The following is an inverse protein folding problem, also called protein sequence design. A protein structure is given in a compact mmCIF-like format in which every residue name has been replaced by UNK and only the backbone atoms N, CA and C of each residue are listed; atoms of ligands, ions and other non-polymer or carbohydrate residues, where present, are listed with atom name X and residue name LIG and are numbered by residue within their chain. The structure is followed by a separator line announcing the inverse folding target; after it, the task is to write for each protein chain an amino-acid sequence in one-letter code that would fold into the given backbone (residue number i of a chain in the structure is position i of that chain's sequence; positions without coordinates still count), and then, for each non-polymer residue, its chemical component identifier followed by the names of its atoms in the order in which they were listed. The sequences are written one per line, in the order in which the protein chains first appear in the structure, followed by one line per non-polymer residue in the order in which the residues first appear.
data_IF_475311339802
#
_entry.id   IF_475311339802
#
_cell.length_a   1.000
_cell.length_b   1.000
_cell.length_c   1.000
_cell.angle_alpha   90.00
_cell.angle_beta   90.00
_cell.angle_gamma   90.00
#
_symmetry.space_group_name_H-M   'P 1'
#
loop_
_entity.id
_entity.type
_entity.pdbx_description
1 polymer ?
#
# COMPACT_ATOMS: atom_id res chain seq x y z
N UNK A 1 36.50 -9.45 -45.17
CA UNK A 1 35.76 -7.86 -44.82
C UNK A 1 34.27 -8.46 -44.61
N UNK A 2 33.62 -9.13 -44.27
CA UNK A 2 32.20 -9.24 -44.08
C UNK A 2 31.95 -7.66 -43.21
N UNK A 3 31.16 -7.18 -43.56
CA UNK A 3 30.42 -6.10 -43.22
C UNK A 3 29.29 -6.77 -41.90
N UNK A 4 30.05 -6.01 -41.17
CA UNK A 4 29.23 -6.09 -39.90
C UNK A 4 27.73 -5.29 -39.70
N UNK A 5 26.50 -5.90 -39.74
CA UNK A 5 25.58 -5.57 -39.73
C UNK A 5 24.94 -5.02 -38.73
N UNK A 6 25.34 -4.71 -37.70
CA UNK A 6 24.65 -4.13 -36.09
C UNK A 6 23.70 -4.84 -35.82
N UNK A 7 22.71 -6.03 -36.40
CA UNK A 7 21.42 -6.71 -36.32
C UNK A 7 22.17 -7.72 -36.04
N UNK A 8 21.30 -9.03 -34.70
CA UNK A 8 21.44 -10.12 -35.15
C UNK A 8 20.48 -11.05 -35.97
N UNK A 9 19.46 -10.28 -35.72
CA UNK A 9 18.24 -11.06 -36.60
C UNK A 9 17.29 -9.97 -36.76
N UNK A 10 16.67 -10.19 -38.11
CA UNK A 10 15.78 -9.29 -38.70
C UNK A 10 14.13 -9.85 -37.98
N UNK A 11 13.40 -9.70 -37.58
CA UNK A 11 12.04 -9.79 -36.89
C UNK A 11 11.01 -8.62 -37.71
N UNK A 12 10.33 -9.30 -38.56
CA UNK A 12 9.40 -8.64 -39.34
C UNK A 12 9.42 -7.23 -39.93
N UNK A 13 10.82 -7.04 -40.37
CA UNK A 13 11.83 -6.30 -41.30
C UNK A 13 12.40 -5.12 -40.13
N UNK A 14 12.48 -5.37 -39.11
CA UNK A 14 13.16 -4.34 -38.21
C UNK A 14 14.64 -5.57 -37.62
N UNK A 15 15.20 -4.62 -37.05
CA UNK A 15 16.61 -5.40 -36.76
C UNK A 15 16.35 -5.92 -35.47
N UNK A 16 17.22 -6.55 -34.36
CA UNK A 16 16.74 -7.25 -33.30
C UNK A 16 18.13 -7.41 -32.99
N UNK A 17 19.10 -6.96 -31.83
CA UNK A 17 18.49 -5.86 -31.21
C UNK A 17 18.46 -4.86 -32.53
N UNK A 18 17.54 -3.49 -31.91
CA UNK A 18 17.04 -2.38 -32.39
C UNK A 18 18.58 -1.79 -32.18
N UNK A 19 18.79 -1.26 -33.82
CA UNK A 19 20.07 -0.17 -33.85
C UNK A 19 19.46 0.93 -32.69
N UNK A 20 20.77 1.79 -32.35
CA UNK A 20 20.70 3.48 -31.84
C UNK A 20 19.69 4.12 -31.85
N UNK A 21 19.72 4.34 -33.29
CA UNK A 21 18.70 5.52 -33.90
C UNK A 21 17.51 4.77 -33.88
N UNK A 22 16.87 3.36 -33.91
CA UNK A 22 15.64 2.94 -34.05
C UNK A 22 15.32 3.11 -32.29
N UNK A 23 15.83 2.84 -31.88
CA UNK A 23 15.74 2.67 -30.06
C UNK A 23 15.30 3.96 -29.60
N UNK A 24 16.31 5.25 -30.32
CA UNK A 24 16.35 6.56 -29.93
C UNK A 24 14.63 6.96 -30.10
N UNK A 25 14.31 6.78 -31.44
CA UNK A 25 13.11 6.89 -32.13
C UNK A 25 11.69 5.69 -31.05
N UNK A 26 11.97 4.68 -30.28
CA UNK A 26 10.74 4.09 -29.92
C UNK A 26 10.71 4.57 -28.75
N UNK A 27 11.98 5.48 -27.62
CA UNK A 27 11.60 5.89 -26.89
C UNK A 27 10.88 7.30 -26.81
N UNK A 28 11.30 7.93 -27.75
CA UNK A 28 10.42 9.39 -28.11
C UNK A 28 9.11 9.01 -28.64
N UNK A 29 9.00 7.92 -29.15
CA UNK A 29 7.66 7.94 -29.32
C UNK A 29 6.38 7.25 -28.14
N UNK A 30 7.42 6.43 -27.00
CA UNK A 30 7.06 6.55 -25.94
C UNK A 30 7.14 6.95 -24.71
N UNK A 31 7.54 8.75 -25.04
CA UNK A 31 7.41 9.94 -23.97
C UNK A 31 5.94 11.00 -23.98
N UNK A 32 5.53 10.95 -22.88
CA UNK A 32 5.93 10.23 -21.48
C UNK A 32 5.76 9.21 -21.14
N UNK A 33 6.43 8.43 -20.35
CA UNK A 33 6.07 6.87 -19.85
C UNK A 33 5.01 7.28 -18.76
N UNK A 34 3.72 6.71 -18.52
CA UNK A 34 2.98 6.93 -17.63
C UNK A 34 2.20 5.35 -17.54
N UNK A 35 2.92 4.99 -16.14
CA UNK A 35 2.51 3.57 -15.34
C UNK A 35 1.30 3.85 -15.26
N UNK A 36 1.04 4.76 -14.36
CA UNK A 36 -1.44 3.99 -14.57
C UNK A 36 -1.72 4.36 -16.11
N UNK A 37 -1.45 5.15 -17.06
CA UNK A 37 -1.78 4.34 -18.32
C UNK A 37 -1.48 3.07 -18.57
N UNK A 38 -0.23 2.78 -18.78
CA UNK A 38 -0.05 0.76 -18.53
C UNK A 38 -0.62 0.05 -18.07
N UNK A 39 -0.92 0.46 -16.58
CA UNK A 39 -1.38 -0.01 -15.88
C UNK A 39 -3.36 -0.59 -16.41
N UNK A 40 -3.87 0.78 -16.49
CA UNK A 40 -5.43 0.83 -17.59
C UNK A 40 -5.43 -0.13 -18.93
N UNK A 41 -4.59 -0.55 -19.67
CA UNK A 41 -4.29 -1.38 -20.93
C UNK A 41 -3.87 -2.57 -20.88
N UNK A 42 -3.49 -3.17 -19.27
CA UNK A 42 -2.96 -4.44 -18.98
C UNK A 42 -3.99 -5.24 -18.25
N UNK A 43 -4.84 -5.90 -18.25
CA UNK A 43 -6.16 -6.51 -17.32
C UNK A 43 -5.37 -7.31 -16.85
N UNK A 44 -5.95 -7.88 -15.67
CA UNK A 44 -5.40 -9.39 -14.49
C UNK A 44 -4.13 -8.58 -13.58
N UNK A 45 -2.87 -9.26 -14.05
CA UNK A 45 -2.13 -8.93 -13.11
C UNK A 45 -1.50 -8.36 -13.65
N UNK A 46 -0.52 -6.86 -12.93
CA UNK A 46 -0.01 -5.67 -13.49
C UNK A 46 0.74 -5.15 -12.18
N UNK A 47 2.25 -5.56 -12.19
CA UNK A 47 3.17 -4.93 -10.86
C UNK A 47 3.47 -3.47 -11.67
N UNK A 48 4.03 -2.76 -10.54
CA UNK A 48 4.91 -1.43 -10.99
C UNK A 48 5.68 -1.10 -9.80
N UNK A 49 7.13 -1.38 -9.42
CA UNK A 49 8.01 -0.45 -8.72
C UNK A 49 8.66 0.51 -9.04
N UNK A 50 8.65 1.36 -8.41
CA UNK A 50 9.17 2.76 -8.62
C UNK A 50 10.49 3.04 -7.48
N UNK A 51 11.21 3.53 -7.54
CA UNK A 51 12.26 4.09 -6.59
C UNK A 51 13.12 5.62 -7.09
N UNK A 52 12.48 6.54 -6.49
CA UNK A 52 12.68 7.62 -7.00
C UNK A 52 13.82 8.57 -5.38
N UNK A 53 15.23 8.87 -5.99
CA UNK A 53 16.04 9.68 -5.23
C UNK A 53 16.14 10.84 -5.32
N UNK A 54 16.76 11.86 -3.79
CA UNK A 54 16.77 12.93 -4.48
C UNK A 54 18.04 13.51 -3.20
N UNK A 55 18.34 14.59 -3.09
CA UNK A 55 18.86 15.29 -2.41
C UNK A 55 18.42 16.88 -1.53
N UNK A 56 17.98 16.59 0.02
CA UNK A 56 17.51 17.68 0.31
C UNK A 56 18.19 18.50 1.50
N UNK A 57 18.93 19.29 1.22
CA UNK A 57 20.00 20.11 2.41
C UNK A 57 21.29 18.97 2.37
N UNK A 58 21.60 18.56 1.80
CA UNK A 58 22.80 17.57 1.31
C UNK A 58 22.31 16.06 2.12
N UNK A 59 20.99 15.95 2.55
CA UNK A 59 20.72 14.61 2.75
C UNK A 59 19.93 13.42 1.70
N UNK A 60 20.55 12.59 1.36
CA UNK A 60 19.92 11.68 0.67
C UNK A 60 18.33 11.14 0.89
N UNK A 61 17.05 11.48 0.25
CA UNK A 61 15.81 11.24 -0.03
C UNK A 61 15.42 10.01 -0.73
N UNK A 62 15.00 8.98 -0.16
CA UNK A 62 14.50 7.97 -1.27
C UNK A 62 13.16 7.24 -0.87
N UNK A 63 12.30 7.28 -1.86
CA UNK A 63 11.07 7.33 -1.98
C UNK A 63 10.92 6.01 -3.32
N UNK A 64 10.23 4.91 -2.23
CA UNK A 64 10.18 3.62 -2.87
C UNK A 64 8.53 3.17 -3.09
N UNK A 65 8.45 2.79 -3.87
CA UNK A 65 6.97 2.51 -4.25
C UNK A 65 6.55 0.78 -4.72
N UNK A 66 5.79 0.18 -4.25
CA UNK A 66 5.28 -1.20 -5.12
C UNK A 66 3.79 -1.23 -5.20
N UNK A 67 2.92 -1.04 -6.27
CA UNK A 67 1.25 -0.91 -6.52
C UNK A 67 1.38 -2.76 -7.63
N UNK A 68 0.60 -3.38 -7.13
CA UNK A 68 0.34 -4.95 -7.54
C UNK A 68 -1.08 -4.80 -7.23
N UNK A 69 -1.61 -5.65 -8.60
CA UNK A 69 -3.04 -6.00 -8.77
C UNK A 69 -3.14 -7.35 -9.73
N UNK A 70 -3.99 -8.13 -9.03
CA UNK A 70 -4.76 -9.26 -9.69
C UNK A 70 -6.25 -9.24 -10.12
N UNK A 71 -7.04 -8.81 -10.94
CA UNK A 71 -8.30 -9.06 -10.75
C UNK A 71 -9.18 -10.35 -10.72
N UNK A 72 -8.00 -11.82 -11.56
CA UNK A 72 -8.28 -12.32 -11.63
C UNK A 72 -8.68 -13.28 -9.87
N UNK A 73 -7.67 -12.47 -9.09
CA UNK A 73 -8.06 -13.47 -7.53
C UNK A 73 -8.71 -12.61 -6.53
N UNK A 74 -8.79 -11.38 -7.47
CA UNK A 74 -9.62 -10.29 -6.67
C UNK A 74 -8.78 -9.54 -5.08
N UNK A 75 -7.49 -9.70 -5.37
CA UNK A 75 -6.33 -9.29 -4.68
C UNK A 75 -5.87 -8.47 -5.16
N UNK A 76 -4.80 -7.44 -4.28
CA UNK A 76 -4.22 -6.11 -4.56
C UNK A 76 -3.26 -5.70 -3.50
N UNK A 77 -1.90 -5.06 -3.67
CA UNK A 77 -1.10 -4.74 -2.76
C UNK A 77 -0.32 -3.45 -2.93
N UNK A 78 -0.13 -2.96 -2.28
CA UNK A 78 0.21 -1.47 -2.30
C UNK A 78 1.50 -1.43 -0.77
N UNK A 79 2.55 -1.04 -1.59
CA UNK A 79 3.67 -0.39 0.03
C UNK A 79 4.11 0.69 -0.42
N UNK A 80 5.11 1.07 0.55
CA UNK A 80 5.72 2.40 0.52
C UNK A 80 6.71 2.72 1.14
N UNK A 81 7.94 2.83 1.18
CA UNK A 81 8.89 3.13 2.32
C UNK A 81 9.72 5.16 1.74
N UNK A 82 10.01 5.29 2.88
CA UNK A 82 10.70 6.45 2.67
C UNK A 82 11.93 6.51 3.65
N UNK A 83 12.97 6.40 3.05
CA UNK A 83 14.75 7.03 3.73
C UNK A 83 15.47 8.20 3.74
N UNK A 84 15.58 8.42 4.65
CA UNK A 84 16.01 9.60 4.92
C UNK A 84 17.32 9.71 5.21
N UNK A 85 18.60 9.87 4.97
CA UNK A 85 19.90 9.61 5.55
C UNK A 85 19.78 8.41 5.60
N UNK A 86 19.74 6.86 4.81
CA UNK A 86 19.72 6.11 4.64
C UNK A 86 18.82 5.26 6.26
N UNK A 87 17.57 5.84 6.48
CA UNK A 87 16.90 5.80 7.80
C UNK A 87 15.63 5.40 7.09
N UNK A 88 14.84 4.22 7.71
CA UNK A 88 13.59 4.12 7.29
C UNK A 88 12.84 5.10 8.55
N UNK A 89 11.95 5.91 7.82
CA UNK A 89 11.15 7.12 8.45
C UNK A 89 9.62 6.66 8.40
N UNK A 90 9.51 6.22 7.39
CA UNK A 90 7.64 6.17 6.90
C UNK A 90 8.19 4.76 6.30
N UNK A 91 7.16 3.60 6.40
CA UNK A 91 6.45 2.73 5.30
C UNK A 91 5.88 2.05 5.78
N UNK A 92 4.94 0.95 4.94
CA UNK A 92 3.83 0.24 4.96
C UNK A 92 4.33 -0.68 3.51
N UNK A 93 3.56 -2.02 3.96
CA UNK A 93 3.15 -3.00 3.16
C UNK A 93 1.65 -3.08 3.57
N UNK A 94 0.67 -3.46 2.73
CA UNK A 94 -0.67 -3.79 2.79
C UNK A 94 -0.84 -5.21 1.24
N UNK A 95 -1.67 -6.35 1.74
CA UNK A 95 -1.91 -6.90 1.00
C UNK A 95 -3.42 -7.24 1.51
N UNK A 96 -4.42 -6.78 0.37
CA UNK A 96 -5.78 -6.73 0.43
C UNK A 96 -6.64 -7.17 -0.37
N UNK A 97 -7.84 -6.76 -0.40
CA UNK A 97 -8.88 -7.28 -1.97
C UNK A 97 -9.91 -8.65 -1.77
N UNK A 98 -9.40 -9.46 -0.31
CA UNK A 98 -10.21 -10.31 0.46
C UNK A 98 -10.31 -10.58 1.53
N UNK A 99 -10.90 -11.85 2.06
CA UNK A 99 -11.03 -10.77 3.45
C UNK A 99 -10.23 -11.62 4.62
N UNK A 100 -9.14 -12.39 4.13
CA UNK A 100 -7.84 -11.91 4.78
C UNK A 100 -6.80 -11.28 4.31
N UNK A 101 -6.51 -10.23 5.20
CA UNK A 101 -5.68 -9.05 5.14
C UNK A 101 -3.92 -9.01 5.69
N UNK A 102 -3.32 -8.91 5.00
CA UNK A 102 -1.83 -8.78 5.56
C UNK A 102 -1.21 -7.17 5.41
N UNK A 103 -0.59 -6.19 6.94
CA UNK A 103 -0.21 -5.15 7.49
C UNK A 103 1.10 -5.09 7.52
N UNK A 104 2.28 -4.87 7.14
CA UNK A 104 3.44 -4.08 7.63
C UNK A 104 4.03 -3.38 7.98
N UNK A 105 4.41 -2.41 9.14
CA UNK A 105 5.40 -1.48 8.83
C UNK A 105 6.53 -1.18 8.26
N UNK A 106 6.47 -1.79 6.64
CA UNK A 106 7.44 -2.37 5.83
C UNK A 106 8.84 -3.28 6.15
N UNK A 107 8.50 -3.72 7.03
CA UNK A 107 9.36 -5.39 7.35
C UNK A 107 8.52 -6.03 7.28
N UNK A 108 8.95 -7.03 5.98
CA UNK A 108 7.73 -8.02 6.18
C UNK A 108 7.94 -9.55 7.39
N UNK A 109 8.86 -9.37 8.19
CA UNK A 109 9.11 -9.96 9.35
C UNK A 109 8.27 -9.02 10.56
N UNK A 110 7.90 -8.08 10.24
CA UNK A 110 6.47 -7.57 11.33
C UNK A 110 5.21 -7.67 10.75
N UNK A 111 4.84 -8.62 9.93
CA UNK A 111 3.45 -8.75 9.50
C UNK A 111 2.77 -9.22 10.14
N UNK A 112 1.60 -8.50 10.34
CA UNK A 112 0.11 -9.09 11.43
C UNK A 112 -1.08 -9.01 10.03
N UNK A 113 -1.75 -10.25 10.75
CA UNK A 113 -2.99 -10.76 9.92
C UNK A 113 -4.30 -9.93 10.32
N UNK A 114 -4.28 -9.31 9.52
CA UNK A 114 -6.10 -8.11 9.66
C UNK A 114 -7.23 -8.92 9.15
N UNK A 115 -8.15 -8.65 8.92
CA UNK A 115 -9.37 -9.36 8.33
C UNK A 115 -10.89 -8.29 8.11
N UNK A 116 -11.55 -8.84 6.92
CA UNK A 116 -12.06 -7.84 6.47
C UNK A 116 -13.87 -8.76 5.80
N UNK A 117 -14.94 -8.82 6.60
CA UNK A 117 -15.89 -9.36 6.49
C UNK A 117 -16.83 -8.98 4.97
N UNK A 118 -16.28 -7.84 4.49
CA UNK A 118 -17.08 -7.76 3.93
C UNK A 118 -16.15 -7.32 2.40
N UNK A 119 -15.20 -7.58 1.60
CA UNK A 119 -14.61 -7.28 1.12
C UNK A 119 -14.75 -6.75 -0.14
N UNK A 120 -14.44 -5.10 -0.29
CA UNK A 120 -14.73 -4.37 -1.98
C UNK A 120 -13.27 -4.17 -2.62
N UNK A 121 -13.05 -5.09 -3.28
CA UNK A 121 -11.83 -5.48 -4.48
C UNK A 121 -12.08 -3.98 -5.02
N UNK A 122 -10.82 -3.03 -5.11
CA UNK A 122 -10.88 -1.85 -5.60
C UNK A 122 -9.42 -1.58 -6.30
N UNK A 123 -9.35 -1.92 -7.73
CA UNK A 123 -8.11 -1.21 -8.51
C UNK A 123 -7.05 -0.31 -7.85
N UNK A 124 -6.07 -0.71 -7.49
CA UNK A 124 -5.13 0.42 -6.46
C UNK A 124 -4.41 1.24 -7.37
N UNK A 125 -4.46 1.26 -8.70
CA UNK A 125 -3.86 1.93 -9.70
C UNK A 125 -4.90 3.01 -9.78
N UNK A 126 -6.25 2.38 -9.87
CA UNK A 126 -7.42 4.03 -10.12
C UNK A 126 -7.50 4.52 -8.54
N UNK A 127 -7.35 4.19 -7.31
CA UNK A 127 -7.94 4.50 -6.47
C UNK A 127 -6.84 5.54 -6.08
N UNK A 128 -5.52 5.29 -6.08
CA UNK A 128 -3.93 5.87 -5.57
C UNK A 128 -3.92 7.11 -6.76
N UNK A 129 -4.60 6.97 -7.98
CA UNK A 129 -4.42 8.01 -9.13
C UNK A 129 -5.78 9.01 -8.15
N UNK A 130 -7.18 8.20 -8.05
CA UNK A 130 -7.86 9.22 -7.63
C UNK A 130 -7.13 9.87 -6.30
N UNK A 131 -7.22 9.58 -5.43
CA UNK A 131 -6.21 10.00 -4.13
C UNK A 131 -4.90 11.12 -4.69
N UNK A 132 -4.06 11.30 -5.70
CA UNK A 132 -3.22 11.81 -6.29
C UNK A 132 -3.83 13.20 -6.47
N UNK A 133 -5.03 12.76 -6.84
CA UNK A 133 -6.10 14.28 -7.36
C UNK A 133 -6.27 14.81 -6.60
N UNK A 134 -6.89 14.59 -5.13
CA UNK A 134 -7.55 14.67 -4.64
C UNK A 134 -6.37 15.73 -3.39
N UNK A 135 -5.18 14.88 -3.71
CA UNK A 135 -4.24 15.91 -2.42
C UNK A 135 -2.68 16.05 -2.85
N UNK A 136 -2.71 16.75 -4.02
CA UNK A 136 -1.76 17.03 -5.04
C UNK A 136 -0.13 17.11 -4.10
N UNK A 137 -0.46 17.42 -3.15
CA UNK A 137 0.37 17.82 -2.53
C UNK A 137 1.31 17.06 -1.34
N UNK A 138 0.46 15.45 -1.60
CA UNK A 138 0.85 14.42 -1.24
C UNK A 138 1.97 13.56 -1.15
N UNK A 139 2.22 12.52 -0.48
CA UNK A 139 3.51 11.47 -1.30
C UNK A 139 2.96 10.34 -2.00
N UNK A 140 2.80 10.47 -3.65
CA UNK A 140 2.78 9.61 -4.32
C UNK A 140 3.35 8.94 -5.40
N UNK A 141 3.04 7.55 -6.07
CA UNK A 141 4.16 6.96 -6.42
C UNK A 141 4.43 7.83 -7.86
N UNK A 142 6.29 7.60 -8.13
CA UNK A 142 6.65 8.17 -9.23
C UNK A 142 6.64 7.20 -10.47
N UNK A 143 5.29 7.04 -10.97
CA UNK A 143 4.57 6.07 -12.26
C UNK A 143 4.79 7.12 -13.27
N UNK A 144 5.58 7.72 -13.32
CA UNK A 144 5.61 8.83 -14.32
C UNK A 144 7.46 9.14 -14.36
N UNK A 145 7.88 8.76 -16.35
CA UNK A 145 9.03 9.28 -16.34
C UNK A 145 9.06 10.17 -17.87
N UNK A 146 9.74 11.03 -18.20
CA UNK A 146 9.93 11.93 -18.93
C UNK A 146 11.65 11.70 -19.84
N UNK A 147 11.28 11.77 -20.71
CA UNK A 147 13.17 11.00 -21.70
C UNK A 147 13.06 12.59 -22.36
N UNK A 148 12.13 13.62 -22.50
CA UNK A 148 12.79 14.65 -22.85
C UNK A 148 14.40 14.88 -22.81
N UNK A 149 14.60 14.87 -21.24
CA UNK A 149 16.16 15.04 -20.96
C UNK A 149 17.29 14.20 -21.92
N UNK A 150 16.73 13.49 -22.57
CA UNK A 150 17.75 12.75 -23.68
C UNK A 150 17.26 12.49 -25.03
N UNK A 151 16.91 13.20 -25.62
CA UNK A 151 16.34 13.61 -26.63
C UNK A 151 18.01 14.26 -27.58
N UNK A 152 18.03 13.73 -28.83
CA UNK A 152 19.06 13.71 -29.38
C UNK A 152 20.18 13.22 -28.89
N UNK A 153 20.54 12.18 -27.58
CA UNK A 153 21.32 11.41 -27.30
C UNK A 153 21.72 10.08 -27.60
N UNK A 154 22.92 9.63 -28.34
CA UNK A 154 22.74 8.74 -28.97
C UNK A 154 22.88 7.02 -27.75
N UNK A 155 22.24 6.00 -28.51
CA UNK A 155 21.90 4.69 -27.30
C UNK A 155 23.05 3.52 -28.17
N UNK A 156 23.42 3.30 -27.21
CA UNK A 156 23.95 2.30 -27.74
C UNK A 156 23.18 0.59 -26.68
N UNK A 157 22.91 -0.29 -27.68
CA UNK A 157 21.44 -0.97 -27.23
C UNK A 157 22.42 -2.49 -27.52
N UNK A 158 21.91 -3.36 -26.66
CA UNK A 158 22.34 -5.04 -26.47
C UNK A 158 21.21 -5.73 -26.38
N UNK A 159 21.02 -6.86 -26.97
CA UNK A 159 20.14 -7.42 -26.52
C UNK A 159 20.13 -9.14 -26.69
N UNK A 160 19.31 -9.80 -26.21
CA UNK A 160 18.93 -11.07 -26.39
C UNK A 160 18.00 -11.80 -27.13
N UNK A 161 18.10 -12.30 -28.48
CA UNK A 161 17.11 -12.68 -29.82
C UNK A 161 16.57 -13.36 -29.03
N UNK A 162 16.87 -14.70 -28.35
CA UNK A 162 16.10 -15.93 -27.70
C UNK A 162 14.68 -15.38 -26.37
N UNK A 163 15.09 -14.54 -26.12
CA UNK A 163 14.26 -13.65 -25.19
C UNK A 163 12.90 -12.62 -25.30
N UNK A 164 13.76 -12.43 -26.96
CA UNK A 164 13.42 -10.74 -27.14
C UNK A 164 13.77 -9.62 -26.20
N UNK A 165 14.38 -9.78 -25.56
CA UNK A 165 15.03 -8.55 -24.19
C UNK A 165 16.04 -8.03 -24.87
N UNK A 166 16.01 -6.69 -24.89
CA UNK A 166 17.01 -5.58 -24.83
C UNK A 166 17.62 -4.53 -24.25
N UNK A 167 18.26 -3.85 -23.71
CA UNK A 167 18.52 -2.76 -23.33
C UNK A 167 19.22 -1.82 -23.87
N UNK A 168 18.93 -1.04 -23.70
CA UNK A 168 19.63 0.18 -24.90
C UNK A 168 20.10 1.03 -22.93
N UNK A 169 21.60 1.80 -23.51
CA UNK A 169 22.09 2.83 -22.33
C UNK A 169 22.51 4.49 -23.60
N UNK A 170 21.78 4.81 -22.64
CA UNK A 170 22.65 6.76 -22.86
C UNK A 170 23.07 7.31 -21.69
N UNK A 171 24.27 8.42 -21.92
CA UNK A 171 24.85 8.70 -21.09
C UNK A 171 25.06 10.80 -21.33
N UNK A 172 24.88 11.43 -20.42
CA UNK A 172 24.99 12.80 -20.93
C UNK A 172 25.32 13.50 -19.13
N UNK A 173 26.31 14.52 -19.66
CA UNK A 173 26.65 15.22 -18.32
C UNK A 173 25.24 16.55 -18.02
N UNK A 174 25.25 16.36 -17.03
CA UNK A 174 24.14 17.59 -16.20
C UNK A 174 25.21 17.92 -15.29
N UNK A 175 24.88 19.75 -15.34
CA UNK A 175 25.69 20.58 -14.66
C UNK A 175 26.88 19.88 -13.87
N UNK A 176 27.73 19.05 -14.62
CA UNK A 176 29.18 18.69 -14.22
C UNK A 176 29.09 17.31 -13.78
N UNK A 177 27.84 16.01 -13.85
CA UNK A 177 27.45 15.29 -13.67
C UNK A 177 27.28 14.31 -14.62
N UNK A 178 27.71 12.66 -14.44
CA UNK A 178 27.28 11.96 -15.87
C UNK A 178 26.03 10.80 -14.93
N UNK A 179 25.09 11.46 -15.85
CA UNK A 179 23.48 10.73 -15.63
C UNK A 179 24.03 10.04 -16.81
N UNK A 180 23.41 8.54 -16.62
CA UNK A 180 23.28 7.20 -16.88
C UNK A 180 21.95 7.33 -17.19
N UNK A 181 21.59 6.17 -18.34
CA UNK A 181 20.06 5.73 -18.27
C UNK A 181 20.00 4.47 -19.38
N UNK A 182 19.62 3.82 -18.22
CA UNK A 182 19.35 2.46 -19.43
C UNK A 182 17.82 2.01 -19.25
N UNK A 183 17.30 1.18 -20.58
CA UNK A 183 16.29 1.19 -21.14
C UNK A 183 16.16 -0.15 -21.21
N UNK A 184 15.22 -0.86 -20.19
CA UNK A 184 15.02 -2.40 -20.57
C UNK A 184 13.70 -2.50 -21.75
N UNK A 185 13.64 -3.48 -22.53
CA UNK A 185 12.29 -3.50 -23.28
C UNK A 185 12.42 -4.62 -23.95
N UNK A 186 11.42 -6.10 -23.81
CA UNK A 186 10.88 -7.16 -23.85
C UNK A 186 9.35 -7.11 -24.97
N UNK A 187 9.95 -8.21 -25.89
CA UNK A 187 8.97 -8.58 -26.84
C UNK A 187 9.39 -8.04 -28.15
N UNK A 188 8.16 -8.50 -29.33
CA UNK A 188 8.17 -8.04 -30.66
C UNK A 188 7.15 -7.67 -31.09
N UNK A 189 5.70 -6.76 -31.09
CA UNK A 189 6.82 -4.85 -31.07
C UNK A 189 7.38 -4.71 -29.73
N UNK A 190 8.55 -4.43 -29.29
CA UNK A 190 9.41 -3.93 -28.26
C UNK A 190 8.21 -2.88 -27.40
N UNK A 191 8.09 -3.59 -25.79
CA UNK A 191 8.00 -2.65 -24.73
C UNK A 191 8.63 -2.09 -23.85
N UNK A 192 8.75 -1.04 -23.26
CA UNK A 192 9.40 -0.90 -21.85
C UNK A 192 9.26 -0.98 -20.66
N UNK A 193 9.79 -2.07 -20.27
CA UNK A 193 9.78 -2.97 -19.03
C UNK A 193 10.59 -2.72 -17.95
N UNK A 194 11.35 -2.15 -18.26
CA UNK A 194 12.32 -1.19 -16.73
C UNK A 194 12.89 0.29 -16.99
N UNK A 195 13.04 1.16 -16.47
CA UNK A 195 14.08 2.68 -16.53
C UNK A 195 14.50 2.29 -15.61
N UNK A 196 16.16 2.27 -15.61
CA UNK A 196 17.37 3.01 -14.18
C UNK A 196 17.87 4.21 -14.46
N UNK A 197 17.95 5.19 -14.08
CA UNK A 197 18.62 6.80 -13.63
C UNK A 197 19.86 6.45 -13.22
N UNK A 198 21.18 6.98 -13.15
CA UNK A 198 22.00 7.14 -12.26
C UNK A 198 22.84 8.00 -12.27
N UNK A 199 22.95 8.65 -11.17
CA UNK A 199 23.96 9.59 -10.99
C UNK A 199 25.61 9.08 -10.75
N UNK A 200 26.38 8.93 -11.52
CA UNK A 200 27.94 8.03 -11.87
C UNK A 200 27.27 6.65 -11.82
N UNK A 201 28.28 5.61 -11.64
CA UNK A 201 27.35 4.45 -12.43
C UNK A 201 26.70 3.55 -11.01
N UNK A 202 26.87 4.64 -9.53
CA UNK A 202 26.37 3.60 -8.57
C UNK A 202 24.86 4.21 -7.54
N UNK A 203 24.61 5.31 -8.05
CA UNK A 203 23.50 5.78 -7.42
C UNK A 203 22.49 6.29 -7.88
N UNK A 204 21.61 5.68 -7.61
CA UNK A 204 20.10 5.74 -8.22
C UNK A 204 19.44 6.81 -8.35
N UNK A 205 19.16 7.27 -9.21
CA UNK A 205 18.20 8.91 -9.06
C UNK A 205 16.60 8.33 -9.47
N UNK A 206 16.92 7.46 -10.34
CA UNK A 206 15.42 6.82 -10.41
C UNK A 206 15.24 5.36 -10.89
N UNK A 207 14.28 4.72 -10.23
CA UNK A 207 14.36 3.25 -11.35
C UNK A 207 12.69 3.25 -11.64
N UNK A 208 12.45 2.69 -12.69
CA UNK A 208 10.67 2.12 -12.51
C UNK A 208 10.76 0.73 -13.42
N UNK A 209 9.97 -0.29 -13.18
CA UNK A 209 9.42 -1.27 -13.24
C UNK A 209 8.51 -2.18 -13.59
N UNK A 210 8.23 -2.94 -14.37
CA UNK A 210 6.46 -3.53 -14.85
C UNK A 210 6.87 -4.74 -14.84
N UNK A 211 6.01 -5.40 -14.18
CA UNK A 211 5.65 -6.96 -14.54
C UNK A 211 4.08 -7.01 -15.14
N UNK A 212 4.36 -8.10 -15.95
CA UNK A 212 2.83 -8.15 -16.62
C UNK A 212 2.64 -10.01 -16.33
N UNK A 213 3.34 -10.75 -15.57
CA UNK A 213 3.45 -11.74 -14.99
C UNK A 213 3.66 -12.18 -13.48
N UNK A 214 3.25 -12.75 -13.20
CA UNK A 214 3.42 -12.86 -11.77
C UNK A 214 4.46 -14.19 -11.77
N UNK A 215 5.34 -13.52 -11.17
CA UNK A 215 6.79 -14.55 -10.68
C UNK A 215 5.33 -15.11 -9.11
N UNK A 216 4.77 -16.15 -8.97
CA UNK A 216 3.99 -16.90 -8.62
C UNK A 216 4.55 -17.39 -7.58
N UNK A 217 4.07 -16.71 -6.12
CA UNK A 217 3.95 -16.73 -5.35
C UNK A 217 3.20 -16.61 -4.01
N UNK A 218 3.67 -15.49 -3.60
CA UNK A 218 4.29 -14.73 -2.24
C UNK A 218 2.43 -14.35 -1.64
N UNK A 219 1.56 -14.09 -2.19
CA UNK A 219 0.42 -14.10 -1.55
C UNK A 219 -0.62 -15.23 -1.59
N UNK A 220 -0.33 -16.01 -1.79
CA UNK A 220 -0.62 -17.61 -2.43
C UNK A 220 0.26 -18.14 -1.33
N UNK A 221 1.28 -18.09 -0.93
CA UNK A 221 2.22 -18.66 0.62
C UNK A 221 1.88 -17.76 1.55
N UNK A 222 1.53 -16.64 1.53
CA UNK A 222 1.11 -16.13 2.42
C UNK A 222 -0.32 -16.76 3.00
N UNK A 223 -1.30 -16.69 2.28
CA UNK A 223 -2.83 -17.43 2.30
C UNK A 223 -2.74 -18.67 2.80
N UNK A 224 -1.95 -19.66 2.13
CA UNK A 224 -2.04 -21.56 2.38
C UNK A 224 -1.44 -21.66 3.67
N UNK A 225 -0.66 -20.15 4.17
CA UNK A 225 0.07 -20.19 5.78
C UNK A 225 1.64 -20.80 5.41
N UNK A 226 2.00 -21.64 4.02
CA UNK A 226 3.43 -22.05 4.20
C UNK A 226 4.55 -20.97 4.36
N UNK A 227 3.84 -19.43 4.02
CA UNK A 227 5.19 -18.83 4.01
C UNK A 227 5.35 -18.32 6.25
N UNK A 228 4.15 -18.28 6.65
CA UNK A 228 4.27 -18.19 8.06
C UNK A 228 5.36 -19.64 8.98
N UNK A 229 4.76 -20.48 8.03
CA UNK A 229 5.34 -21.96 8.42
C UNK A 229 6.84 -22.20 8.19
N UNK A 230 7.23 -21.59 6.68
CA UNK A 230 8.86 -21.56 6.37
C UNK A 230 9.60 -20.63 7.38
N UNK A 231 9.30 -19.36 7.44
CA UNK A 231 9.80 -18.07 8.55
C UNK A 231 9.92 -19.03 10.09
N UNK A 232 8.60 -19.12 10.50
CA UNK A 232 8.89 -20.26 11.71
C UNK A 232 10.10 -21.31 11.89
N UNK A 233 9.70 -22.25 10.90
CA UNK A 233 10.93 -23.30 10.75
C UNK A 233 12.48 -22.65 11.05
N UNK A 234 12.37 -21.66 9.63
CA UNK A 234 13.43 -20.86 10.03
C UNK A 234 14.47 -19.92 11.20
N UNK A 235 13.24 -19.98 12.00
CA UNK A 235 13.56 -19.02 13.47
C UNK A 235 13.49 -17.56 13.34
N UNK A 236 13.08 -16.99 12.13
CA UNK A 236 12.45 -15.77 11.72
C UNK A 236 11.12 -15.27 11.87
N UNK A 237 10.11 -16.16 12.61
CA UNK A 237 9.09 -15.78 13.31
C UNK A 237 9.06 -16.33 14.71
N UNK A 238 8.33 -15.62 15.81
CA UNK A 238 8.60 -15.98 17.55
C UNK A 238 7.13 -17.09 17.61
N UNK A 239 6.69 -17.15 16.58
CA UNK A 239 5.03 -17.88 16.24
C UNK A 239 4.64 -19.01 15.17
N UNK A 240 4.04 -20.01 15.26
CA UNK A 240 3.68 -20.36 13.97
C UNK A 240 2.87 -19.73 12.95
N UNK A 241 2.58 -18.86 13.53
CA UNK A 241 1.42 -17.86 12.67
C UNK A 241 1.71 -16.13 13.02
N UNK A 242 1.30 -15.16 11.66
CA UNK A 242 1.42 -14.07 12.31
C UNK A 242 0.70 -13.11 13.50
N UNK A 243 0.83 -12.31 13.81
CA UNK A 243 -0.27 -11.60 15.18
C UNK A 243 -1.08 -11.05 14.27
N UNK A 244 -2.27 -11.22 15.06
CA UNK A 244 -3.40 -10.14 14.90
C UNK A 244 -3.07 -9.15 14.80
N UNK A 245 -3.87 -8.15 13.75
CA UNK A 245 -4.01 -6.63 13.94
C UNK A 245 -5.28 -6.28 14.63
N UNK A 246 -5.34 -5.39 15.10
CA UNK A 246 -6.84 -4.90 15.69
C UNK A 246 -7.27 -4.34 14.30
N UNK A 247 -8.89 -4.57 14.27
CA UNK A 247 -9.12 -3.19 13.57
C UNK A 247 -8.99 -1.91 13.62
N UNK A 248 -8.82 -1.20 12.81
CA UNK A 248 -7.96 0.08 12.29
C UNK A 248 -9.54 1.51 12.40
N UNK A 249 -10.06 0.77 13.95
CA UNK A 249 -10.99 1.92 14.24
C UNK A 249 -11.01 2.65 16.05
N UNK A 250 -10.48 4.27 15.69
CA UNK A 250 -10.47 4.73 17.19
C UNK A 250 -11.65 5.37 17.65
N UNK A 251 -12.57 4.96 18.32
CA UNK A 251 -13.96 6.00 18.26
C UNK A 251 -13.60 7.24 18.69
N UNK A 252 -13.75 7.98 17.87
CA UNK A 252 -13.51 9.83 18.12
C UNK A 252 -15.14 10.18 18.11
N UNK A 253 -15.20 11.19 19.57
CA UNK A 253 -16.10 11.81 19.74
C UNK A 253 -16.30 12.79 18.79
N UNK A 254 -17.98 12.84 18.17
CA UNK A 254 -18.22 13.76 17.54
C UNK A 254 -18.75 15.13 17.67
N UNK A 255 -19.49 14.70 19.12
CA UNK A 255 -20.74 15.81 19.73
C UNK A 255 -20.24 15.14 21.27
N UNK A 256 -20.60 16.20 22.40
CA UNK A 256 -20.83 15.87 23.95
C UNK A 256 -21.71 17.10 24.23
N UNK A 257 -22.78 16.63 24.62
CA UNK A 257 -23.79 17.36 25.69
C UNK A 257 -23.82 17.26 26.73
N UNK A 258 -24.01 18.42 27.41
CA UNK A 258 -24.50 18.03 29.04
C UNK A 258 -25.30 19.07 29.29
N UNK A 259 -26.85 18.19 29.57
CA UNK A 259 -28.18 18.89 30.14
C UNK A 259 -28.93 17.93 31.06
N UNK A 260 -29.30 18.97 32.18
CA UNK A 260 -29.66 18.47 33.26
C UNK A 260 -29.17 17.71 34.11
N UNK A 261 -27.91 17.72 34.25
CA UNK A 261 -27.13 16.67 35.00
C UNK A 261 -26.41 15.28 34.21
N UNK A 262 -26.94 14.91 33.04
CA UNK A 262 -26.69 14.32 31.66
C UNK A 262 -25.62 14.75 31.29
N UNK A 263 -24.55 13.45 30.73
CA UNK A 263 -23.62 14.02 29.90
C UNK A 263 -24.16 12.33 29.09
N UNK A 264 -23.87 13.28 27.62
CA UNK A 264 -23.98 12.25 26.39
C UNK A 264 -22.72 12.45 24.93
N UNK A 265 -22.20 11.53 24.84
CA UNK A 265 -21.16 11.37 23.72
C UNK A 265 -21.93 10.34 22.63
N UNK A 266 -21.18 10.71 21.28
CA UNK A 266 -21.63 10.00 20.56
C UNK A 266 -20.62 10.22 19.07
N UNK A 267 -20.40 9.48 18.06
CA UNK A 267 -19.70 9.64 17.08
C UNK A 267 -20.09 8.53 16.57
N UNK A 268 -19.81 8.34 14.89
CA UNK A 268 -19.63 7.59 13.77
C UNK A 268 -18.67 6.90 13.19
N UNK A 269 -19.05 5.57 12.64
CA UNK A 269 -17.85 5.09 11.85
C UNK A 269 -17.40 6.08 10.59
N UNK A 270 -16.53 6.70 10.35
CA UNK A 270 -16.11 7.52 8.68
C UNK A 270 -16.14 6.08 7.52
N UNK A 271 -16.71 7.03 6.82
CA UNK A 271 -16.10 6.35 5.09
C UNK A 271 -14.85 5.63 5.22
N UNK A 272 -13.79 6.45 5.61
CA UNK A 272 -12.53 5.61 5.76
C UNK A 272 -12.34 4.48 6.03
N UNK A 273 -13.18 4.16 6.64
CA UNK A 273 -13.18 2.64 7.36
C UNK A 273 -13.39 1.51 6.66
N UNK A 274 -12.71 0.88 5.61
CA UNK A 274 -13.11 -0.21 4.84
C UNK A 274 -12.94 -1.26 5.08
N UNK A 275 -12.20 -1.71 6.13
CA UNK A 275 -12.16 -2.69 6.63
C UNK A 275 -13.18 -3.63 7.55
N UNK A 276 -14.32 -4.19 7.44
CA UNK A 276 -15.35 -4.54 8.10
C UNK A 276 -14.97 -6.19 9.09
N UNK A 277 -15.64 -6.23 10.26
CA UNK A 277 -15.46 -7.04 11.22
C UNK A 277 -16.81 -7.28 11.97
N UNK A 278 -17.06 -8.68 12.32
CA UNK A 278 -17.94 -8.89 13.03
C UNK A 278 -18.61 -7.90 14.42
N UNK A 279 -19.75 -7.31 14.45
CA UNK A 279 -20.02 -6.80 15.99
C UNK A 279 -19.54 -8.01 17.18
N UNK A 280 -20.01 -9.01 16.79
CA UNK A 280 -19.62 -9.53 18.01
C UNK A 280 -18.36 -10.32 18.31
N UNK A 281 -17.59 -9.50 17.95
CA UNK A 281 -15.90 -9.71 18.14
C UNK A 281 -15.08 -8.60 18.46
N UNK A 282 -16.26 -7.64 19.16
CA UNK A 282 -15.94 -5.93 19.58
C UNK A 282 -16.96 -5.74 20.39
N UNK A 283 -15.77 -5.23 21.70
CA UNK A 283 -16.32 -4.48 22.86
C UNK A 283 -16.33 -2.83 23.19
N UNK A 284 -17.08 -2.50 23.07
CA UNK A 284 -16.75 -0.75 23.60
C UNK A 284 -17.02 -0.75 24.90
N UNK A 285 -15.51 0.09 25.32
CA UNK A 285 -15.84 0.27 27.30
C UNK A 285 -15.46 1.63 27.34
N UNK A 286 -15.98 1.76 28.35
CA UNK A 286 -15.99 3.44 29.21
C UNK A 286 -14.92 3.33 29.95
N UNK A 287 -13.71 4.37 30.04
CA UNK A 287 -12.68 4.42 31.23
C UNK A 287 -13.11 5.42 31.93
N UNK A 288 -12.59 5.31 33.42
CA UNK A 288 -12.29 6.50 33.92
C UNK A 288 -10.81 5.94 34.91
N UNK A 289 -9.59 6.85 34.65
CA UNK A 289 -8.89 6.48 35.97
C UNK A 289 -8.37 5.40 34.93
N UNK A 290 -8.00 5.12 33.95
CA UNK A 290 -7.61 3.88 33.22
C UNK A 290 -8.41 2.25 33.77
N UNK A 291 -9.53 2.29 34.22
CA UNK A 291 -10.61 1.17 34.91
C UNK A 291 -11.73 1.87 33.54
N UNK A 292 -12.05 -0.04 32.89
CA UNK A 292 -13.33 -0.03 32.73
C UNK A 292 -14.61 0.36 33.54
N UNK A 293 -14.98 1.02 33.27
CA UNK A 293 -16.63 1.46 34.55
C UNK A 293 -18.08 0.41 33.47
N UNK A 294 -18.31 0.83 32.23
CA UNK A 294 -19.15 0.20 31.39
C UNK A 294 -18.42 -0.40 30.46
N UNK A 295 -19.15 -1.65 29.78
CA UNK A 295 -19.31 -2.14 28.27
C UNK A 295 -20.18 -2.73 27.59
N UNK A 296 -19.90 -2.46 26.85
CA UNK A 296 -20.80 -3.26 25.92
C UNK A 296 -20.26 -3.86 24.66
N UNK A 297 -20.74 -5.19 24.33
CA UNK A 297 -20.74 -5.76 22.99
C UNK A 297 -21.39 -5.40 21.89
N UNK A 298 -20.43 -5.11 20.98
CA UNK A 298 -21.51 -4.39 20.09
C UNK A 298 -22.83 -5.02 19.30
N UNK A 299 -22.52 -6.19 18.99
CA UNK A 299 -23.67 -7.11 18.91
C UNK A 299 -25.02 -7.16 19.42
N UNK A 300 -24.74 -6.41 20.56
CA UNK A 300 -26.13 -6.78 21.77
C UNK A 300 -26.36 -6.00 21.34
N UNK A 301 -25.92 -4.51 20.43
CA UNK A 301 -26.51 -3.04 20.26
C UNK A 301 -26.82 -2.53 21.60
N UNK A 302 -27.14 -2.53 23.10
CA UNK A 302 -27.15 -1.85 24.18
C UNK A 302 -26.57 -2.54 25.27
N UNK A 303 -26.35 -1.33 26.46
CA UNK A 303 -25.59 -2.00 27.70
C UNK A 303 -26.24 -0.76 28.93
N UNK A 304 -26.60 -1.23 29.83
CA UNK A 304 -26.93 -0.35 30.77
C UNK A 304 -26.43 -0.97 31.92
N UNK A 305 -25.69 0.26 32.61
CA UNK A 305 -24.60 -0.14 34.12
C UNK A 305 -25.32 0.62 35.21
N UNK A 306 -24.95 0.13 36.46
CA UNK A 306 -25.20 1.66 37.09
C UNK A 306 -24.57 0.89 38.42
N UNK A 307 -23.81 1.44 39.12
CA UNK A 307 -22.81 1.73 40.46
C UNK A 307 -23.69 2.05 41.83
N UNK A 308 -22.69 1.85 42.96
CA UNK A 308 -23.27 1.33 44.19
C UNK A 308 -23.61 2.59 44.33
N UNK A 309 -23.59 3.86 44.11
CA UNK A 309 -23.35 4.96 44.47
C UNK A 309 -24.48 5.65 43.47
N UNK A 310 -24.87 5.02 42.53
CA UNK A 310 -26.25 5.40 41.64
C UNK A 310 -25.51 6.44 40.58
N UNK A 311 -24.40 6.01 39.80
CA UNK A 311 -23.98 6.55 38.75
C UNK A 311 -23.98 5.75 38.02
N UNK A 312 -24.70 6.00 36.99
CA UNK A 312 -25.17 5.22 35.77
C UNK A 312 -24.71 5.05 34.16
N UNK A 313 -24.89 4.15 33.70
CA UNK A 313 -24.20 4.29 32.09
C UNK A 313 -24.93 3.48 31.28
N UNK A 314 -25.01 4.02 29.77
CA UNK A 314 -26.07 3.90 29.00
C UNK A 314 -25.32 3.92 28.03
N UNK A 315 -25.08 2.91 27.38
CA UNK A 315 -23.87 2.69 25.79
C UNK A 315 -25.11 1.80 24.98
N UNK A 316 -24.91 2.79 23.58
CA UNK A 316 -25.90 2.56 22.79
C UNK A 316 -24.92 2.03 21.05
N UNK A 317 -25.02 1.08 20.27
CA UNK A 317 -24.14 0.78 19.24
C UNK A 317 -25.53 0.77 18.13
N UNK A 318 -25.50 1.88 17.07
CA UNK A 318 -26.75 1.69 15.63
C UNK A 318 -26.02 1.21 14.33
N UNK A 319 -26.54 -0.02 14.11
CA UNK A 319 -25.92 -0.98 13.32
C UNK A 319 -26.88 -0.41 11.97
N UNK A 320 -26.32 0.88 11.39
CA UNK A 320 -26.86 1.25 10.36
C UNK A 320 -26.02 0.81 9.12
N UNK A 321 -25.34 0.64 9.00
CA UNK A 321 -24.05 0.06 7.82
C UNK A 321 -24.48 -1.30 7.37
N UNK A 322 -23.31 -1.96 6.84
CA UNK A 322 -23.50 -3.18 6.89
C UNK A 322 -24.35 -4.16 7.77
N UNK A 323 -25.40 -4.59 7.75
CA UNK A 323 -25.79 -5.22 9.16
C UNK A 323 -24.45 -6.61 9.49
N UNK A 324 -24.58 -6.64 10.96
CA UNK A 324 -24.04 -7.57 11.72
C UNK A 324 -21.69 -7.23 11.57
N UNK A 325 -22.00 -6.10 11.04
CA UNK A 325 -20.57 -5.57 10.71
C UNK A 325 -20.40 -4.29 11.52
N UNK A 326 -18.67 -4.35 11.86
CA UNK A 326 -18.90 -2.69 12.27
C UNK A 326 -18.19 -2.04 11.05
N UNK A 327 -19.23 -0.95 10.58
CA UNK A 327 -18.74 -0.42 9.40
C UNK A 327 -19.25 1.05 8.77
N UNK A 328 -19.06 1.60 8.26
CA UNK A 328 -19.41 3.34 7.97
C UNK A 328 -20.91 3.42 7.81
N UNK A 329 -21.52 4.17 8.46
CA UNK A 329 -22.72 4.48 8.98
C UNK A 329 -22.88 4.22 10.04
N UNK A 330 -22.63 3.33 10.47
CA UNK A 330 -22.93 2.82 12.20
C UNK A 330 -22.62 3.50 13.19
N UNK A 331 -22.94 4.08 14.04
CA UNK A 331 -22.75 4.96 15.26
C UNK A 331 -22.83 4.50 16.82
N UNK A 332 -22.18 5.11 17.68
CA UNK A 332 -22.44 5.29 18.78
C UNK A 332 -22.67 5.81 19.84
N UNK A 333 -23.56 5.90 21.18
CA UNK A 333 -23.65 6.86 22.17
C UNK A 333 -23.16 5.97 23.23
N UNK A 334 -23.24 7.20 24.44
CA UNK A 334 -22.40 7.09 25.36
C UNK A 334 -23.20 7.77 26.63
N UNK A 335 -24.25 7.35 27.49
CA UNK A 335 -25.18 8.62 28.46
C UNK A 335 -24.49 8.07 29.55
N UNK A 336 -24.58 8.99 30.48
CA UNK A 336 -24.16 8.95 32.05
C UNK A 336 -24.47 10.18 33.06
N UNK A 337 -25.38 9.63 34.22
CA UNK A 337 -25.00 10.85 34.84
C UNK A 337 -24.20 11.26 36.01
N UNK A 338 -22.58 10.49 35.57
CA UNK A 338 -21.45 10.99 35.90
C UNK A 338 -20.76 12.34 36.07
N UNK A 339 -19.75 12.96 36.67
CA UNK A 339 -19.57 14.60 36.29
C UNK A 339 -17.94 14.17 36.23
N UNK A 340 -17.18 13.02 35.47
CA UNK A 340 -15.74 12.72 35.89
C UNK A 340 -15.76 12.70 33.95
N UNK A 341 -14.86 13.03 33.71
CA UNK A 341 -13.91 12.15 32.29
C UNK A 341 -13.89 11.40 32.35
N UNK A 342 -14.19 10.77 30.58
CA UNK A 342 -14.15 9.75 30.73
C UNK A 342 -13.24 9.21 29.27
N UNK A 343 -13.04 8.19 28.70
CA UNK A 343 -12.69 8.00 27.56
C UNK A 343 -13.10 6.73 27.37
N UNK A 344 -13.73 6.82 25.33
CA UNK A 344 -14.55 5.20 25.18
C UNK A 344 -13.37 4.82 24.27
N UNK A 345 -13.28 3.41 24.63
CA UNK A 345 -11.66 2.33 23.65
C UNK A 345 -12.68 1.37 23.54
N UNK A 346 -12.42 0.69 21.92
CA UNK A 346 -12.62 -0.42 21.40
C UNK A 346 -11.68 -1.79 21.62
N UNK A 347 -11.89 -2.44 22.43
CA UNK A 347 -11.38 -4.15 22.31
C UNK A 347 -11.85 -5.21 21.18
N UNK A 348 -10.73 -5.26 20.21
CA UNK A 348 -10.99 -6.43 19.10
C UNK A 348 -10.54 -7.63 19.71
N UNK A 349 -11.61 -8.57 19.83
CA UNK A 349 -11.43 -9.53 20.37
C UNK A 349 -11.14 -10.95 19.91
N UNK A 350 -10.85 -10.58 18.30
CA UNK A 350 -10.24 -11.64 17.42
C UNK A 350 -8.34 -11.01 18.06
N UNK A 351 -8.78 -10.07 17.49
CA UNK A 351 -6.85 -10.01 18.17
C UNK A 351 -6.32 -9.62 19.42
N UNK A 352 -7.59 -9.92 20.56
CA UNK A 352 -6.99 -9.32 21.71
C UNK A 352 -6.21 -8.15 22.11
N UNK A 353 -7.10 -6.86 21.75
CA UNK A 353 -5.84 -6.06 21.45
C UNK A 353 -6.83 -4.81 21.28
N UNK A 354 -6.36 -3.65 21.90
CA UNK A 354 -7.02 -2.72 21.94
C UNK A 354 -6.94 -1.76 20.20
N UNK A 355 -8.04 -1.42 19.99
CA UNK A 355 -8.12 -0.52 18.32
C UNK A 355 -7.02 0.67 18.16
N UNK A 356 -6.82 1.08 19.95
CA UNK A 356 -5.78 2.45 20.03
C UNK A 356 -4.59 2.13 20.22
N UNK A 357 -4.14 1.05 20.21
CA UNK A 357 -2.87 0.23 20.84
C UNK A 357 -2.44 0.50 22.21
N UNK A 358 -3.43 0.79 22.91
CA UNK A 358 -3.34 0.93 24.27
C UNK A 358 -3.06 -0.63 25.16
N UNK A 359 -1.76 -0.31 25.65
CA UNK A 359 -1.91 -1.66 27.11
C UNK A 359 -2.82 -2.04 28.23
N UNK A 360 -3.03 -3.06 28.15
CA UNK A 360 -4.40 -3.91 29.41
C UNK A 360 -3.81 -2.96 30.90
#
# INVERSE_FOLDING_TARGET
MESDTGCDYEVNDSCFPMRGGEFARMISEKNPLDGYSLAAQKPGFFRVEAEQASTVDGVNVVNSWAIERSDDLGTRYVSHTLMIGGNLVAGYQIYDGLSEIYISDSNMLSMKRGRDMSPDYQDPFVEIQLLSQQEPDGVWPPFYYDFTQFDGHTWTVTGDVSELYQVGGTSKLINGEVIQAYVATSGFPPEITAIEVFRETTDILYRLVFYEESDIPYYELLRNGTLEEMWFEAGLLPSPTFDRAAIPFIPFPQFQLNEAGITEVSGSVPEAMIYEVNLSEIEMHVFIDNSSVAQLMLGNLTSNATSVDGTWWELEWQDSGLKGLLSFQDSFSVRTNSTETFDIRMLDLWANAWTDGGAT
#
